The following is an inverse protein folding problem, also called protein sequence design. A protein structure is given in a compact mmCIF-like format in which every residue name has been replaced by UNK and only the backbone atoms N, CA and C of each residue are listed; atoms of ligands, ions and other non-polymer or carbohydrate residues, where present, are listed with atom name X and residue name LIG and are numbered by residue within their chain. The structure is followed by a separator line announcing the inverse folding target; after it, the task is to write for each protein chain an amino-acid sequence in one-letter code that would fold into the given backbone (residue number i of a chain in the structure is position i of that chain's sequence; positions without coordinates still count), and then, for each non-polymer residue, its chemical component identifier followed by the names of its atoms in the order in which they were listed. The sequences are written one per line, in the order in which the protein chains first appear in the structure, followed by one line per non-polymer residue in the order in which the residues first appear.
data_IF_701160439055
#
_entry.id   IF_701160439055
#
_cell.length_a   1.000
_cell.length_b   1.000
_cell.length_c   1.000
_cell.angle_alpha   90.00
_cell.angle_beta   90.00
_cell.angle_gamma   90.00
#
_symmetry.space_group_name_H-M   'P 1'
#
loop_
_entity.id
_entity.type
_entity.pdbx_description
1 polymer ?
#
# COMPACT_ATOMS: atom_id res chain seq x y z
N UNK A 1 9.73 20.34 9.58
CA UNK A 1 9.76 19.87 10.49
C UNK A 1 8.36 19.19 10.42
N UNK A 2 8.77 17.75 10.08
CA UNK A 2 7.50 16.73 9.98
C UNK A 2 7.67 15.96 11.27
N UNK A 3 6.75 16.20 12.27
CA UNK A 3 6.85 15.73 13.80
C UNK A 3 7.01 13.97 13.72
N UNK A 4 7.65 13.64 15.30
CA UNK A 4 7.67 12.27 15.15
C UNK A 4 6.37 11.64 15.26
N UNK A 5 5.33 12.35 15.08
CA UNK A 5 3.98 11.53 14.68
C UNK A 5 3.68 11.02 13.25
N UNK A 6 4.29 11.82 12.66
CA UNK A 6 3.75 11.33 10.70
C UNK A 6 4.71 10.06 10.60
N UNK A 7 5.96 9.78 11.39
CA UNK A 7 6.61 8.12 11.42
C UNK A 7 5.86 7.15 12.01
N UNK A 8 5.57 7.41 13.71
CA UNK A 8 4.73 6.25 13.82
C UNK A 8 3.07 6.36 13.14
N UNK A 9 2.68 6.86 12.71
CA UNK A 9 1.73 7.21 11.87
C UNK A 9 1.81 6.05 10.83
N UNK A 10 2.75 6.52 9.77
CA UNK A 10 3.33 5.63 8.58
C UNK A 10 3.15 4.24 8.93
N UNK A 11 3.98 4.37 10.18
CA UNK A 11 4.36 2.79 10.25
C UNK A 11 3.37 1.57 10.81
N UNK A 12 2.38 2.69 11.06
CA UNK A 12 1.43 1.63 12.13
C UNK A 12 0.75 1.36 10.79
N UNK A 13 0.38 2.45 9.93
CA UNK A 13 -0.86 2.48 8.35
C UNK A 13 -0.14 1.06 7.53
N UNK A 14 1.61 1.04 7.51
CA UNK A 14 2.13 0.00 7.02
C UNK A 14 1.65 -1.34 8.11
N UNK A 15 1.83 -1.61 8.98
CA UNK A 15 1.57 -2.68 10.19
C UNK A 15 0.14 -3.16 9.49
N UNK A 16 -0.54 -2.20 9.88
CA UNK A 16 -1.88 -2.78 9.53
C UNK A 16 -2.48 -3.48 8.05
N UNK A 17 -2.28 -2.51 7.30
CA UNK A 17 -2.51 -2.73 5.39
C UNK A 17 -1.88 -4.44 5.37
N UNK A 18 -0.36 -4.61 6.01
CA UNK A 18 0.68 -5.57 5.71
C UNK A 18 -0.41 -6.90 6.23
N UNK A 19 -1.13 -7.08 7.35
CA UNK A 19 -2.08 -7.58 8.02
C UNK A 19 -3.29 -7.97 7.12
N UNK A 20 -3.57 -6.85 6.57
CA UNK A 20 -4.67 -7.29 5.85
C UNK A 20 -4.85 -7.74 4.87
N UNK A 21 -3.69 -7.92 4.00
CA UNK A 21 -2.57 -8.28 3.18
C UNK A 21 -2.78 -9.53 2.91
N UNK A 22 -2.24 -10.01 4.15
CA UNK A 22 -1.85 -11.37 4.42
C UNK A 22 -3.42 -11.85 4.40
N UNK A 23 -4.73 -11.42 4.95
CA UNK A 23 -5.85 -12.04 5.39
C UNK A 23 -6.32 -12.39 4.05
N UNK A 24 -6.19 -11.14 3.01
CA UNK A 24 -6.85 -11.22 1.78
C UNK A 24 -5.99 -12.29 1.01
N UNK A 25 -4.40 -12.62 1.25
CA UNK A 25 -4.36 -13.85 0.59
C UNK A 25 -4.86 -14.97 0.52
N UNK A 26 -4.75 -15.46 2.24
CA UNK A 26 -5.83 -16.31 2.94
C UNK A 26 -6.60 -16.82 2.04
N UNK A 27 -7.46 -15.74 2.40
CA UNK A 27 -8.78 -15.79 1.70
C UNK A 27 -8.93 -15.84 0.04
N UNK A 28 -8.15 -15.14 -0.49
CA UNK A 28 -7.62 -15.57 -2.17
C UNK A 28 -7.23 -17.76 -2.16
N UNK A 29 -6.36 -17.66 -1.47
CA UNK A 29 -6.37 -19.31 -1.60
C UNK A 29 -7.72 -20.19 -1.55
N UNK A 30 -8.29 -19.59 -0.38
CA UNK A 30 -9.26 -20.66 0.22
C UNK A 30 -10.28 -20.77 -0.55
N UNK A 31 -10.41 -19.36 -1.49
CA UNK A 31 -11.95 -19.17 -2.20
C UNK A 31 -10.94 -19.83 -3.91
N UNK A 32 -9.59 -20.04 -4.23
CA UNK A 32 -9.67 -20.21 -5.49
C UNK A 32 -9.84 -18.62 -6.06
N UNK A 33 -10.09 -17.35 -6.01
CA UNK A 33 -10.38 -16.32 -6.27
C UNK A 33 -9.55 -15.66 -6.95
N UNK A 34 -9.08 -15.46 -8.25
CA UNK A 34 -8.48 -14.58 -8.80
C UNK A 34 -8.33 -13.01 -8.66
N UNK A 35 -9.66 -12.54 -8.50
CA UNK A 35 -10.26 -11.29 -8.15
C UNK A 35 -9.55 -10.33 -6.68
N UNK A 36 -9.75 -11.80 -5.38
CA UNK A 36 -9.32 -11.64 -4.11
C UNK A 36 -7.47 -11.92 -4.16
N UNK A 37 -7.17 -12.40 -4.98
CA UNK A 37 -5.55 -12.66 -5.24
C UNK A 37 -4.79 -11.19 -5.68
N UNK A 38 -5.58 -10.91 -6.29
CA UNK A 38 -5.23 -9.53 -7.41
C UNK A 38 -5.98 -8.37 -6.04
N UNK A 39 -6.47 -8.49 -5.21
CA UNK A 39 -7.24 -7.36 -4.29
C UNK A 39 -5.68 -7.57 -3.30
N UNK A 40 -4.99 -9.18 -3.31
CA UNK A 40 -4.08 -9.14 -1.89
C UNK A 40 -2.84 -8.14 -2.89
N UNK A 41 -2.57 -8.76 -4.38
CA UNK A 41 -0.96 -8.22 -4.22
C UNK A 41 -1.44 -6.29 -4.58
N UNK A 42 -2.55 -5.95 -4.46
CA UNK A 42 -2.63 -4.62 -4.78
C UNK A 42 -2.17 -4.13 -3.07
N UNK A 43 -3.03 -4.82 -2.29
CA UNK A 43 -2.96 -4.62 -0.56
C UNK A 43 -1.48 -4.63 -0.26
N UNK A 44 -0.21 -5.26 -1.07
CA UNK A 44 0.66 -5.61 -0.74
C UNK A 44 1.98 -4.74 -1.40
N UNK A 45 1.42 -3.90 -2.55
CA UNK A 45 2.00 -2.80 -3.35
C UNK A 45 1.80 -1.80 -1.92
N UNK A 46 0.15 -1.01 -1.90
CA UNK A 46 -0.21 -0.37 -0.63
C UNK A 46 0.93 -0.53 0.82
N UNK A 47 1.51 -1.20 1.11
CA UNK A 47 2.00 -1.54 2.02
C UNK A 47 3.20 -1.04 1.83
N UNK A 48 4.00 -1.82 0.37
CA UNK A 48 5.04 -1.62 0.41
C UNK A 48 5.39 0.15 0.47
N UNK A 49 4.76 0.64 -0.39
CA UNK A 49 4.47 2.26 -0.40
C UNK A 49 4.40 2.83 1.38
N UNK A 50 3.80 2.16 1.84
CA UNK A 50 3.82 3.06 3.16
C UNK A 50 5.06 2.96 3.82
N UNK A 51 5.94 1.11 3.73
CA UNK A 51 7.21 1.01 4.48
C UNK A 51 8.17 2.23 3.73
N UNK A 52 7.85 2.35 2.73
CA UNK A 52 9.33 3.25 2.09
C UNK A 52 9.34 4.55 2.39
N UNK A 53 7.95 5.26 2.27
CA UNK A 53 8.02 6.36 2.65
C UNK A 53 7.87 6.83 4.26
N UNK A 54 7.71 5.18 5.08
CA UNK A 54 8.36 5.63 6.18
C UNK A 54 9.91 5.47 6.53
N UNK A 55 10.85 4.72 5.91
CA UNK A 55 12.10 4.39 5.72
C UNK A 55 12.21 5.90 5.23
N UNK A 56 12.23 6.43 4.01
CA UNK A 56 12.63 7.60 3.44
C UNK A 56 12.22 8.61 4.68
N UNK A 57 11.29 8.92 5.59
CA UNK A 57 11.10 9.91 6.62
C UNK A 57 12.33 9.74 8.01
N UNK A 58 12.68 8.00 8.34
CA UNK A 58 13.54 7.95 8.48
C UNK A 58 15.28 8.30 8.52
N UNK A 59 14.91 7.87 7.37
CA UNK A 59 16.37 8.18 6.47
C UNK A 59 17.04 9.53 6.42
N UNK A 60 16.02 10.85 5.75
CA UNK A 60 15.82 11.88 5.76
C UNK A 60 16.43 12.57 7.11
N UNK A 61 16.02 12.40 8.99
CA UNK A 61 16.06 12.48 9.55
C UNK A 61 17.94 12.13 10.20
N UNK A 62 18.56 11.64 9.88
CA UNK A 62 19.74 11.42 10.18
C UNK A 62 20.84 12.47 9.59
N UNK A 63 21.15 13.09 10.51
CA UNK A 63 21.93 14.62 10.64
C UNK A 63 23.38 13.97 9.94
N UNK A 64 23.67 14.28 9.12
CA UNK A 64 25.08 13.98 8.32
C UNK A 64 26.04 15.33 7.58
N UNK A 65 25.65 16.27 8.06
CA UNK A 65 26.38 17.81 7.46
C UNK A 65 27.36 17.76 6.94
N UNK A 66 28.03 16.83 6.59
CA UNK A 66 29.69 16.53 6.14
C UNK A 66 29.59 16.14 4.57
N UNK A 67 28.27 15.28 4.79
CA UNK A 67 28.29 14.81 3.16
C UNK A 67 27.14 15.31 2.13
N UNK A 68 26.29 16.02 3.12
CA UNK A 68 24.69 16.57 2.48
C UNK A 68 24.76 18.08 3.08
N UNK A 69 25.55 18.84 2.26
CA UNK A 69 24.83 20.42 2.95
C UNK A 69 23.99 21.32 2.81
N UNK A 70 22.91 20.80 1.80
CA UNK A 70 21.82 20.71 1.33
C UNK A 70 20.43 19.75 2.22
N UNK A 71 21.19 19.16 3.27
CA UNK A 71 20.22 18.20 3.47
C UNK A 71 20.15 16.64 2.61
N UNK A 72 18.98 16.06 3.31
CA UNK A 72 18.78 14.93 2.47
C UNK A 72 17.25 14.71 1.83
N UNK A 73 16.65 15.68 2.01
CA UNK A 73 15.20 16.14 1.85
C UNK A 73 14.90 15.04 0.25
N UNK A 74 15.45 15.08 -0.55
CA UNK A 74 15.17 14.72 -1.77
C UNK A 74 15.64 13.27 -2.08
N UNK A 75 16.11 12.57 -1.03
CA UNK A 75 16.15 11.04 -0.61
C UNK A 75 15.07 11.01 -0.73
N UNK A 76 14.22 11.22 -0.32
CA UNK A 76 12.08 10.62 0.29
C UNK A 76 12.17 10.31 -1.01
N UNK A 77 12.03 11.41 -1.45
CA UNK A 77 11.33 11.39 -3.16
C UNK A 77 11.81 10.11 -3.91
N UNK A 78 13.06 10.19 -3.92
CA UNK A 78 14.12 9.28 -5.13
C UNK A 78 14.05 7.99 -4.48
N UNK A 79 13.88 7.41 -3.22
CA UNK A 79 13.02 6.44 -2.57
C UNK A 79 11.79 5.99 -3.14
N UNK A 80 11.24 6.98 -2.78
CA UNK A 80 9.23 6.81 -3.66
C UNK A 80 9.52 6.54 -4.55
N UNK A 81 10.02 7.30 -5.50
CA UNK A 81 9.52 6.91 -6.62
C UNK A 81 10.17 5.72 -7.26
N UNK A 82 11.56 5.20 -6.94
CA UNK A 82 11.88 3.86 -7.39
C UNK A 82 11.38 2.72 -6.79
N UNK A 83 10.41 2.63 -5.71
CA UNK A 83 9.87 1.88 -5.24
C UNK A 83 8.11 1.81 -5.99
N UNK A 84 7.66 3.39 -5.84
CA UNK A 84 6.44 3.35 -6.86
C UNK A 84 6.71 2.34 -8.49
N UNK A 85 7.89 2.78 -9.27
CA UNK A 85 7.81 2.20 -10.04
C UNK A 85 8.01 0.57 -10.16
N UNK A 86 9.10 -0.11 -9.00
CA UNK A 86 8.97 -1.19 -8.99
C UNK A 86 7.79 -1.97 -8.43
N UNK A 87 7.36 -1.76 -7.20
CA UNK A 87 5.94 -1.93 -7.11
C UNK A 87 4.57 -2.21 -8.51
N UNK A 88 4.40 -0.95 -9.50
CA UNK A 88 3.62 -0.64 -10.14
C UNK A 88 4.32 -2.33 -11.38
N UNK A 89 5.34 -1.82 -11.29
CA UNK A 89 6.00 -3.22 -12.77
C UNK A 89 6.01 -4.53 -11.70
N UNK A 90 6.34 -4.79 -10.93
CA UNK A 90 5.87 -6.53 -10.06
C UNK A 90 4.90 -6.27 -10.06
N UNK A 91 3.70 -5.72 -9.34
CA UNK A 91 2.62 -5.97 -9.05
C UNK A 91 1.73 -6.12 -9.94
N UNK A 92 2.15 -4.80 -11.02
CA UNK A 92 0.98 -5.28 -12.09
C UNK A 92 1.35 -6.32 -13.13
N UNK A 93 2.94 -6.45 -13.46
CA UNK A 93 3.16 -7.96 -14.01
C UNK A 93 2.42 -9.55 -13.37
N UNK A 94 2.45 -9.31 -12.27
CA UNK A 94 2.06 -10.53 -11.28
C UNK A 94 0.58 -10.34 -11.86
N UNK A 95 -0.03 -9.12 -11.50
CA UNK A 95 -1.49 -9.33 -11.39
C UNK A 95 -2.06 -9.62 -13.10
N UNK A 96 -1.52 -9.44 -14.00
CA UNK A 96 -1.63 -9.47 -15.41
C UNK A 96 -1.34 -10.88 -15.81
N UNK A 97 -0.34 -11.90 -15.14
CA UNK A 97 -0.13 -12.80 -15.82
C UNK A 97 -0.97 -13.27 -14.82
N UNK A 98 -1.47 -13.30 -13.66
CA UNK A 98 -2.80 -14.31 -12.95
C UNK A 98 -4.24 -14.10 -13.95
N UNK A 99 -4.38 -12.51 -14.48
CA UNK A 99 -5.73 -12.33 -15.03
C UNK A 99 -5.73 -13.36 -16.26
N UNK A 100 -4.45 -13.32 -16.95
CA UNK A 100 -4.58 -14.34 -18.08
C UNK A 100 -4.82 -15.52 -17.58
N UNK A 101 -3.96 -16.38 -16.90
CA UNK A 101 -4.16 -18.02 -16.37
C UNK A 101 -5.93 -17.90 -16.01
N UNK A 102 -6.28 -17.14 -15.63
CA UNK A 102 -7.80 -17.24 -15.11
C UNK A 102 -8.37 -17.05 -16.15
N UNK A 103 -8.40 -16.51 -17.39
CA UNK A 103 -8.93 -16.18 -18.51
C UNK A 103 -8.78 -18.02 -19.13
N UNK A 104 -7.70 -18.16 -19.41
CA UNK A 104 -7.47 -19.46 -20.03
C UNK A 104 -7.60 -20.67 -19.58
N UNK A 105 -7.40 -20.50 -17.70
CA UNK A 105 -8.07 -22.02 -17.07
C UNK A 105 -9.07 -21.58 -15.89
N UNK A 106 -9.72 -21.46 -16.30
CA UNK A 106 -11.19 -20.90 -15.10
C UNK A 106 -11.64 -21.89 -13.98
N UNK A 107 -10.75 -21.32 -12.97
CA UNK A 107 -11.33 -22.21 -11.95
C UNK A 107 -12.50 -21.91 -11.22
N UNK A 108 -13.44 -22.85 -10.79
CA UNK A 108 -14.89 -22.83 -10.10
C UNK A 108 -14.53 -22.35 -8.85
N UNK A 109 -14.67 -21.02 -8.71
CA UNK A 109 -14.75 -19.96 -7.59
C UNK A 109 -15.76 -20.93 -6.26
N UNK A 110 -14.98 -21.27 -5.26
CA UNK A 110 -15.11 -21.63 -3.96
C UNK A 110 -15.74 -20.74 -3.04
N UNK A 111 -16.68 -21.08 -2.53
CA UNK A 111 -17.42 -19.77 -1.77
C UNK A 111 -17.07 -18.58 -1.66
N UNK A 112 -18.15 -18.42 -2.97
CA UNK A 112 -17.29 -16.45 -3.42
C UNK A 112 -18.39 -15.84 -2.56
N UNK A 113 -19.39 -15.99 -1.64
CA UNK A 113 -20.25 -15.04 -0.42
C UNK A 113 -18.82 -14.42 0.57
N UNK A 114 -17.86 -15.67 0.51
CA UNK A 114 -16.56 -14.76 1.74
C UNK A 114 -15.81 -14.02 0.68
N UNK A 115 -15.78 -14.03 -0.35
CA UNK A 115 -15.06 -13.09 -1.54
C UNK A 115 -15.44 -11.74 -1.66
N UNK A 116 -16.66 -12.03 -1.75
CA UNK A 116 -17.39 -10.62 -2.00
C UNK A 116 -17.55 -9.91 -0.52
N UNK A 117 -17.88 -10.45 1.28
CA UNK A 117 -17.96 -10.30 1.84
C UNK A 117 -16.52 -9.08 2.42
N UNK A 118 -15.21 -10.32 1.81
CA UNK A 118 -13.93 -9.53 2.05
C UNK A 118 -13.54 -8.69 1.66
N UNK A 119 -14.45 -8.36 0.09
CA UNK A 119 -14.22 -7.13 -1.06
C UNK A 119 -15.23 -6.02 -0.65
N UNK A 120 -16.73 -6.11 0.13
CA UNK A 120 -17.32 -5.19 0.68
C UNK A 120 -16.47 -5.03 1.83
N UNK A 121 -15.82 -5.27 2.80
CA UNK A 121 -15.69 -4.52 4.48
C UNK A 121 -13.99 -4.01 3.51
N UNK A 122 -13.03 -4.64 2.83
CA UNK A 122 -11.89 -3.72 1.85
C UNK A 122 -12.51 -2.51 1.27
N UNK A 123 -13.16 -2.25 0.81
CA UNK A 123 -14.10 -1.07 0.11
C UNK A 123 -14.23 -0.12 0.99
N UNK A 124 -14.81 -0.18 2.17
CA UNK A 124 -15.53 0.47 3.31
C UNK A 124 -14.58 1.05 3.97
N UNK A 125 -13.20 0.11 4.38
CA UNK A 125 -11.72 0.27 4.95
C UNK A 125 -11.26 1.53 4.02
N UNK A 126 -11.05 1.20 2.74
CA UNK A 126 -10.63 2.40 1.78
C UNK A 126 -10.95 3.38 2.06
N UNK A 127 -12.58 3.39 1.42
CA UNK A 127 -13.43 4.79 1.67
C UNK A 127 -13.31 6.04 2.83
N UNK A 128 -13.05 5.15 3.75
CA UNK A 128 -12.93 5.51 5.32
C UNK A 128 -11.37 5.96 5.38
N UNK A 129 -10.21 5.31 4.79
CA UNK A 129 -9.05 5.97 4.78
C UNK A 129 -8.91 7.59 3.80
N UNK A 130 -9.65 6.81 2.52
CA UNK A 130 -9.48 8.26 1.57
C UNK A 130 -10.41 9.43 2.40
N UNK A 131 -11.55 9.44 2.72
CA UNK A 131 -12.22 10.11 3.70
C UNK A 131 -11.48 10.92 4.83
N UNK A 132 -10.38 10.39 5.60
CA UNK A 132 -10.01 10.46 6.96
C UNK A 132 -8.70 11.44 5.80
N UNK A 133 -7.82 10.83 4.95
CA UNK A 133 -6.66 11.92 4.01
C UNK A 133 -7.35 13.19 3.46
N UNK A 134 -8.74 12.99 2.75
CA UNK A 134 -9.29 14.35 2.09
C UNK A 134 -9.22 15.37 2.97
N UNK A 135 -10.04 15.23 4.02
CA UNK A 135 -9.91 15.76 5.30
C UNK A 135 -9.16 16.69 5.58
N UNK A 136 -8.17 15.60 6.53
CA UNK A 136 -6.75 16.35 6.81
C UNK A 136 -6.26 17.08 5.71
N UNK A 137 -6.18 17.13 4.19
CA UNK A 137 -5.39 17.80 3.11
C UNK A 137 -6.84 19.11 3.41
N UNK A 138 -8.12 19.09 3.15
CA UNK A 138 -9.12 20.30 3.25
C UNK A 138 -8.51 21.07 5.04
N UNK A 139 -8.22 20.07 5.79
CA UNK A 139 -8.23 21.25 7.09
C UNK A 139 -6.71 22.27 6.98
N UNK A 140 -5.46 21.61 6.49
CA UNK A 140 -4.13 21.91 5.95
C UNK A 140 -4.26 23.67 5.24
N UNK A 141 -5.24 22.77 3.89
CA UNK A 141 -5.65 23.74 2.96
C UNK A 141 -6.24 25.87 3.14
N UNK A 142 -6.89 25.12 4.60
CA UNK A 142 -7.86 26.30 4.58
C UNK A 142 -7.33 27.05 5.89
N UNK A 143 -5.59 26.45 6.25
CA UNK A 143 -4.89 27.58 7.09
C UNK A 143 -3.78 28.21 6.70
N UNK A 144 -3.76 28.28 5.26
CA UNK A 144 -2.83 29.07 3.99
C UNK A 144 -3.00 29.87 3.59
#
# INVERSE_FOLDING_TARGET
MASNGSSKTVFLAFSVNFFIAGIKTVIAILTSSSAMFSEAVHSYVDSGNQFLLWFGIKQSKKPNKMIYPLGRGKEEYFWTLVVAVLIFTIGGLVSLEHGIEALSHPKELKNLYISIIVLSVSIILELYVLYKAVKELRSKASVS
#
